data_IF_719704109789
#
_entry.id   IF_719704109789
#
_cell.length_a   1.000
_cell.length_b   1.000
_cell.length_c   1.000
_cell.angle_alpha   90.00
_cell.angle_beta   90.00
_cell.angle_gamma   90.00
#
_symmetry.space_group_name_H-M   'P 1'
#
loop_
_entity.id
_entity.type
_entity.pdbx_description
1 polymer ?
#
# COMPACT_ATOMS: atom_id res chain seq x y z
N UNK A 1 60.75 18.30 -2.25
CA UNK A 1 59.35 18.46 -1.65
C UNK A 1 58.57 18.88 -2.79
N UNK A 2 58.35 18.36 -3.56
CA UNK A 2 57.43 18.89 -5.15
C UNK A 2 56.62 18.08 -5.23
N UNK A 3 56.20 16.55 -4.44
CA UNK A 3 55.66 15.83 -4.66
C UNK A 3 54.15 16.06 -3.65
N UNK A 4 53.85 17.01 -2.72
CA UNK A 4 53.11 17.65 -1.89
C UNK A 4 52.07 18.44 -2.77
N UNK A 5 52.66 19.66 -3.15
CA UNK A 5 52.09 20.47 -4.15
C UNK A 5 51.07 20.25 -5.62
N UNK A 6 51.34 19.29 -5.74
CA UNK A 6 50.82 18.15 -6.68
C UNK A 6 49.32 17.52 -6.46
N UNK A 7 49.76 16.88 -5.43
CA UNK A 7 48.50 16.17 -4.72
C UNK A 7 47.40 16.97 -4.24
N UNK A 8 47.85 18.04 -3.48
CA UNK A 8 46.78 19.15 -3.23
C UNK A 8 46.33 19.94 -4.52
N UNK A 9 46.99 20.19 -5.37
CA UNK A 9 46.69 20.64 -6.82
C UNK A 9 45.13 19.79 -7.24
N UNK A 10 45.48 18.29 -7.25
CA UNK A 10 44.27 17.14 -7.79
C UNK A 10 43.46 16.82 -7.08
N UNK A 11 43.36 17.16 -5.62
CA UNK A 11 42.15 17.36 -4.75
C UNK A 11 41.26 18.26 -4.44
N UNK A 12 41.67 19.31 -4.98
CA UNK A 12 41.48 20.72 -5.35
C UNK A 12 40.69 20.56 -6.47
N UNK A 13 41.45 20.40 -7.81
CA UNK A 13 40.26 19.75 -8.99
C UNK A 13 39.56 18.64 -9.27
N UNK A 14 39.57 17.87 -8.10
CA UNK A 14 38.31 16.92 -8.17
C UNK A 14 37.05 17.54 -6.90
N UNK A 15 37.59 18.19 -6.23
CA UNK A 15 37.05 19.16 -4.81
C UNK A 15 35.56 19.68 -6.12
N UNK A 16 36.47 20.69 -6.93
CA UNK A 16 36.07 21.85 -8.19
C UNK A 16 34.87 21.15 -9.21
N UNK A 17 35.35 19.30 -9.48
CA UNK A 17 34.83 19.02 -10.74
C UNK A 17 33.39 18.26 -9.98
N UNK A 18 33.77 17.73 -8.44
CA UNK A 18 32.32 17.63 -7.82
C UNK A 18 31.46 18.81 -7.21
N UNK A 19 31.90 20.37 -7.34
CA UNK A 19 31.18 21.40 -7.08
C UNK A 19 30.60 21.85 -8.49
N UNK A 20 30.67 21.27 -9.72
CA UNK A 20 30.07 21.09 -10.42
C UNK A 20 28.82 20.11 -11.40
N UNK A 21 28.16 19.02 -10.58
CA UNK A 21 27.24 18.14 -10.43
C UNK A 21 26.03 18.17 -9.70
N UNK A 22 26.05 19.25 -8.67
CA UNK A 22 25.11 19.19 -7.66
C UNK A 22 24.13 20.00 -7.52
N UNK A 23 22.95 18.60 -7.99
CA UNK A 23 21.69 19.68 -8.12
C UNK A 23 21.15 20.48 -7.67
N UNK A 24 20.37 21.61 -8.21
CA UNK A 24 20.26 22.70 -7.28
C UNK A 24 18.83 22.59 -7.18
N UNK A 25 18.00 22.73 -5.73
CA UNK A 25 16.55 22.60 -5.43
C UNK A 25 16.25 23.99 -5.45
N UNK A 26 14.71 24.36 -5.74
CA UNK A 26 14.30 25.45 -5.82
C UNK A 26 12.79 25.09 -5.38
N UNK A 27 12.32 26.26 -4.75
CA UNK A 27 10.47 25.93 -3.97
C UNK A 27 10.74 27.46 -4.23
N UNK A 28 8.86 27.65 -4.84
CA UNK A 28 8.28 28.81 -4.76
C UNK A 28 6.75 28.24 -4.75
N UNK A 29 6.73 29.36 -3.34
CA UNK A 29 4.71 29.16 -2.72
C UNK A 29 4.08 30.26 -4.22
N UNK A 30 3.19 30.13 -5.14
CA UNK A 30 2.92 30.99 -6.54
C UNK A 30 1.63 31.08 -5.50
N UNK A 31 1.21 30.79 -4.06
CA UNK A 31 -0.30 31.06 -3.64
C UNK A 31 -0.16 31.31 -1.90
N UNK A 32 0.78 32.35 -1.69
CA UNK A 32 1.15 32.50 -0.05
C UNK A 32 0.01 33.33 0.55
N UNK A 33 -0.62 33.92 -0.01
CA UNK A 33 -1.65 33.99 0.72
C UNK A 33 -3.46 33.42 0.82
N UNK A 34 -3.32 32.25 0.30
CA UNK A 34 -3.87 31.61 0.58
C UNK A 34 -4.19 30.61 1.48
N UNK A 35 -5.26 30.19 2.58
CA UNK A 35 -5.36 29.44 3.50
C UNK A 35 -3.88 28.39 3.72
N UNK A 36 -3.80 27.46 2.01
CA UNK A 36 -2.79 26.32 2.26
C UNK A 36 -1.59 26.80 2.09
N UNK A 37 -1.17 28.56 1.39
CA UNK A 37 0.08 29.09 1.38
C UNK A 37 0.73 29.21 2.83
N UNK A 38 -0.29 29.83 3.64
CA UNK A 38 -0.15 30.29 5.27
C UNK A 38 0.02 29.33 5.74
N UNK A 39 -0.31 27.96 5.63
CA UNK A 39 -0.26 26.72 6.50
C UNK A 39 0.94 25.98 5.75
N UNK A 40 1.26 26.27 4.65
CA UNK A 40 2.58 26.05 3.91
C UNK A 40 4.24 26.30 4.77
N UNK A 41 3.85 28.15 4.59
CA UNK A 41 4.61 28.85 5.35
C UNK A 41 5.03 28.59 6.65
N UNK A 42 3.70 28.15 7.63
CA UNK A 42 3.75 28.27 9.32
C UNK A 42 4.46 26.68 9.85
N UNK A 43 4.15 25.48 8.80
CA UNK A 43 4.29 24.34 9.14
C UNK A 43 5.39 23.43 8.13
N UNK A 44 5.41 23.66 7.68
CA UNK A 44 6.41 23.10 6.45
C UNK A 44 7.85 23.67 6.20
N UNK A 45 7.97 24.97 5.38
CA UNK A 45 8.49 26.17 5.05
C UNK A 45 9.51 26.12 3.92
N UNK A 46 10.07 26.83 3.10
CA UNK A 46 11.20 27.12 1.93
C UNK A 46 12.62 26.17 2.23
N UNK A 47 12.65 26.27 3.42
CA UNK A 47 13.75 26.02 3.86
C UNK A 47 14.27 24.30 3.94
N UNK A 48 13.06 24.21 4.74
CA UNK A 48 12.56 22.45 5.07
C UNK A 48 12.51 21.77 3.65
N UNK A 49 11.94 22.08 2.88
CA UNK A 49 11.58 21.90 1.03
C UNK A 49 13.05 21.29 0.24
N UNK A 50 13.73 22.62 0.86
CA UNK A 50 15.36 22.44 0.29
C UNK A 50 15.95 21.56 0.78
N UNK A 51 15.82 21.04 1.92
CA UNK A 51 16.47 20.39 2.73
C UNK A 51 16.45 19.17 2.12
N UNK A 52 15.03 18.77 2.45
CA UNK A 52 14.32 17.45 2.01
C UNK A 52 14.42 16.93 1.09
N UNK A 53 14.24 17.80 -0.23
CA UNK A 53 14.63 17.33 -1.48
C UNK A 53 16.43 16.70 -1.20
N UNK A 54 16.77 17.39 -0.98
CA UNK A 54 18.74 16.75 -1.10
C UNK A 54 18.19 16.02 -0.34
N UNK A 55 17.71 15.43 0.97
CA UNK A 55 17.73 13.77 1.57
C UNK A 55 17.15 13.09 0.63
N UNK A 56 15.97 13.19 0.32
CA UNK A 56 15.34 12.35 -0.52
C UNK A 56 15.80 12.03 -1.84
N UNK A 57 16.73 12.86 -2.52
CA UNK A 57 17.68 12.65 -3.91
C UNK A 57 18.47 11.69 -3.29
N UNK A 58 19.31 11.91 -1.99
CA UNK A 58 20.28 10.64 -1.88
C UNK A 58 19.97 9.44 -1.58
N UNK A 59 18.42 9.50 -1.01
CA UNK A 59 18.03 8.42 -0.17
C UNK A 59 17.75 7.20 -2.12
N UNK A 60 17.01 8.23 -3.42
CA UNK A 60 16.93 7.48 -4.37
C UNK A 60 18.28 7.25 -5.65
N UNK A 61 19.13 7.57 -4.92
CA UNK A 61 20.52 7.61 -5.53
C UNK A 61 21.02 6.20 -4.93
N UNK A 62 21.06 5.44 -3.60
CA UNK A 62 21.17 4.67 -2.68
C UNK A 62 19.98 3.60 -3.19
N UNK A 63 18.66 4.00 -3.40
CA UNK A 63 18.09 3.18 -3.75
C UNK A 63 18.05 2.21 -4.87
N UNK A 64 18.37 2.70 -5.78
CA UNK A 64 18.37 2.81 -7.19
C UNK A 64 19.72 1.93 -7.49
N UNK A 65 21.30 2.02 -6.55
CA UNK A 65 22.35 1.82 -6.29
C UNK A 65 23.16 2.72 -7.31
N UNK A 66 23.11 4.16 -7.81
CA UNK A 66 22.94 5.36 -8.06
C UNK A 66 23.96 5.97 -7.45
N UNK A 67 24.98 5.97 -5.79
CA UNK A 67 25.37 6.70 -5.55
C UNK A 67 27.15 6.98 -5.93
N UNK A 68 27.71 5.24 -6.31
CA UNK A 68 28.55 5.52 -6.26
C UNK A 68 28.71 5.53 -8.41
N UNK A 69 27.38 5.40 -8.81
CA UNK A 69 27.37 5.07 -10.53
C UNK A 69 26.80 6.49 -11.40
N UNK A 70 27.25 7.62 -10.83
CA UNK A 70 26.72 8.55 -11.46
C UNK A 70 25.93 8.94 -12.84
N UNK A 71 26.96 7.89 -13.74
CA UNK A 71 26.27 7.49 -15.29
C UNK A 71 25.20 6.93 -15.40
N UNK A 72 24.47 6.27 -14.34
CA UNK A 72 23.25 5.75 -14.55
C UNK A 72 22.49 6.56 -14.19
N UNK A 73 22.49 7.56 -13.47
CA UNK A 73 20.98 8.68 -12.99
C UNK A 73 20.91 9.12 -14.74
N UNK A 74 19.35 9.68 -14.15
CA UNK A 74 18.62 10.18 -15.07
C UNK A 74 19.03 11.82 -14.89
N UNK A 75 20.03 12.57 -15.64
CA UNK A 75 20.15 13.69 -15.55
C UNK A 75 19.20 14.76 -15.23
N UNK A 76 20.06 15.16 -14.60
CA UNK A 76 19.14 16.76 -13.64
C UNK A 76 19.86 17.92 -12.91
N UNK A 77 19.83 19.02 -13.67
CA UNK A 77 20.61 20.36 -13.36
C UNK A 77 20.03 20.89 -11.73
N UNK A 78 18.41 20.91 -11.90
CA UNK A 78 17.98 21.25 -10.87
C UNK A 78 16.15 20.38 -10.67
N UNK A 79 15.76 20.67 -9.51
CA UNK A 79 14.29 20.17 -8.95
C UNK A 79 13.41 21.45 -8.64
N UNK A 80 12.63 22.09 -9.44
CA UNK A 80 11.58 23.31 -8.81
C UNK A 80 10.02 22.58 -8.72
N UNK A 81 9.86 22.63 -7.05
CA UNK A 81 9.36 22.70 -6.50
C UNK A 81 8.20 24.05 -6.21
N UNK A 82 7.04 23.98 -6.87
CA UNK A 82 5.72 25.01 -6.76
C UNK A 82 4.87 24.47 -5.73
N UNK A 83 4.35 25.40 -4.76
CA UNK A 83 3.00 25.47 -4.09
C UNK A 83 2.01 26.28 -5.40
N UNK A 84 1.47 25.66 -5.22
CA UNK A 84 -0.24 25.96 -6.46
C UNK A 84 -1.67 25.49 -5.61
N UNK A 85 -2.42 25.99 -6.58
CA UNK A 85 -3.84 25.76 -6.30
C UNK A 85 -3.85 24.93 -7.60
N UNK A 86 -3.85 23.31 -7.37
CA UNK A 86 -4.64 22.08 -8.22
C UNK A 86 -5.86 22.33 -8.23
N UNK A 87 -6.40 22.87 -9.56
CA UNK A 87 -8.03 22.39 -9.68
C UNK A 87 -8.68 21.15 -9.86
N UNK A 88 -7.66 20.41 -10.29
CA UNK A 88 -8.41 19.39 -10.56
C UNK A 88 -8.07 17.52 -9.21
N UNK A 89 -8.07 17.98 -8.58
CA UNK A 89 -7.97 17.57 -6.62
C UNK A 89 -6.95 16.92 -6.89
N UNK A 90 -5.83 16.94 -7.80
CA UNK A 90 -4.37 16.07 -7.56
C UNK A 90 -3.73 16.50 -6.51
N UNK A 91 -2.96 15.83 -5.26
CA UNK A 91 -2.72 16.01 -4.41
C UNK A 91 -1.14 17.07 -4.97
N UNK A 92 -0.35 16.14 -5.74
CA UNK A 92 0.66 16.39 -6.49
C UNK A 92 0.84 16.53 -7.61
N UNK A 93 1.89 16.78 -8.74
CA UNK A 93 2.13 16.14 -9.84
C UNK A 93 3.39 16.54 -10.10
N UNK A 94 4.37 15.33 -11.23
CA UNK A 94 5.67 16.05 -11.46
C UNK A 94 5.84 16.02 -13.31
N UNK A 95 6.13 16.98 -13.73
CA UNK A 95 6.25 16.93 -15.05
C UNK A 95 7.98 17.40 -15.42
N UNK A 96 8.70 16.12 -15.93
CA UNK A 96 10.20 16.41 -15.85
C UNK A 96 11.04 16.72 -14.34
N UNK A 97 11.52 17.55 -14.37
CA UNK A 97 11.91 18.33 -12.76
C UNK A 97 11.21 19.42 -12.38
N UNK A 98 9.74 19.54 -12.83
CA UNK A 98 9.32 20.44 -12.53
C UNK A 98 8.08 19.59 -11.17
N UNK A 99 7.85 19.48 -9.60
CA UNK A 99 7.12 19.23 -8.87
C UNK A 99 6.19 20.31 -8.92
N UNK A 100 4.62 19.96 -8.95
CA UNK A 100 3.59 20.96 -8.08
C UNK A 100 2.93 20.55 -7.36
N UNK A 101 2.53 21.10 -5.95
CA UNK A 101 1.98 20.60 -5.32
C UNK A 101 0.78 21.14 -4.74
N UNK A 102 -0.15 21.01 -4.38
CA UNK A 102 -1.17 21.62 -3.78
C UNK A 102 -1.47 22.38 -2.59
N UNK A 103 -1.82 22.97 -2.52
CA UNK A 103 -1.94 24.46 -1.56
C UNK A 103 -3.20 23.99 -1.69
N UNK A 104 -4.42 23.36 -1.63
CA UNK A 104 -5.55 22.70 -1.20
C UNK A 104 -4.82 21.45 -0.37
N UNK A 105 -4.49 20.68 -0.79
CA UNK A 105 -3.68 19.38 0.06
C UNK A 105 -3.65 19.79 1.03
N UNK A 106 -2.92 20.59 1.38
CA UNK A 106 -1.75 21.82 2.47
C UNK A 106 -3.34 22.03 3.65
N UNK A 107 -3.98 22.91 2.87
CA UNK A 107 -4.86 23.48 4.02
C UNK A 107 -5.78 22.23 4.20
N UNK A 108 -6.08 21.25 3.85
CA UNK A 108 -7.14 20.11 3.96
C UNK A 108 -6.67 19.37 5.10
N UNK A 109 -5.65 18.69 5.05
CA UNK A 109 -4.76 17.69 5.79
C UNK A 109 -5.29 17.95 6.85
N UNK A 110 -5.58 16.83 7.72
CA UNK A 110 -5.59 16.99 8.77
C UNK A 110 -4.62 16.05 9.43
N UNK A 111 -4.06 16.38 10.71
CA UNK A 111 -3.01 16.12 11.29
C UNK A 111 -1.41 16.56 10.95
N UNK A 112 -0.21 15.82 11.05
CA UNK A 112 0.61 16.05 10.66
C UNK A 112 0.97 16.26 9.11
N UNK A 113 0.59 17.26 8.78
CA UNK A 113 0.88 17.83 7.36
C UNK A 113 1.71 17.90 6.99
N UNK A 114 3.35 18.07 7.73
CA UNK A 114 4.58 18.34 7.52
C UNK A 114 5.24 17.07 6.93
N UNK A 115 4.53 15.44 7.87
CA UNK A 115 4.57 14.17 7.20
C UNK A 115 4.36 13.73 6.15
N UNK A 116 2.64 14.32 5.90
CA UNK A 116 2.03 14.11 4.77
C UNK A 116 2.76 14.42 3.29
N UNK A 117 2.92 16.05 3.53
CA UNK A 117 3.76 16.70 2.54
C UNK A 117 4.67 15.35 2.05
N UNK A 118 5.89 15.27 3.13
CA UNK A 118 7.37 14.53 2.82
C UNK A 118 6.99 13.12 2.42
N UNK A 119 5.78 12.49 2.69
CA UNK A 119 5.39 11.50 1.87
C UNK A 119 5.44 11.18 0.34
N UNK A 120 4.19 12.37 0.58
CA UNK A 120 4.22 12.66 -1.01
C UNK A 120 5.14 13.67 -1.99
N UNK A 121 6.12 14.16 -1.16
CA UNK A 121 7.33 14.69 -1.67
C UNK A 121 8.51 13.14 -2.54
N UNK A 122 8.63 12.32 -1.49
CA UNK A 122 8.88 11.06 -1.36
C UNK A 122 8.55 10.50 -3.30
N UNK A 123 7.09 10.34 -3.11
CA UNK A 123 7.05 10.13 -4.94
C UNK A 123 7.27 10.91 -5.82
N UNK A 124 7.01 12.44 -5.92
CA UNK A 124 7.18 13.07 -6.48
C UNK A 124 8.71 13.29 -7.11
N UNK A 125 9.48 12.49 -6.46
CA UNK A 125 10.97 13.26 -6.13
C UNK A 125 11.34 11.65 -7.11
N UNK A 126 10.72 10.53 -7.21
CA UNK A 126 11.18 9.81 -7.41
C UNK A 126 10.62 9.79 -8.88
N UNK A 127 10.09 10.12 -9.66
CA UNK A 127 9.71 10.35 -10.91
C UNK A 127 10.53 11.34 -11.44
N UNK A 128 11.30 12.13 -10.71
CA UNK A 128 12.44 13.40 -11.25
C UNK A 128 13.48 12.45 -11.11
N UNK A 129 13.74 11.17 -10.73
CA UNK A 129 14.60 10.53 -10.82
C UNK A 129 15.24 8.75 -11.78
N UNK A 130 14.19 8.36 -11.56
CA UNK A 130 13.58 7.21 -11.75
C UNK A 130 13.80 7.64 -13.53
N UNK A 131 13.94 6.21 -14.30
CA UNK A 131 13.98 6.56 -15.64
C UNK A 131 12.23 6.48 -16.07
N UNK A 132 11.88 6.53 -16.75
CA UNK A 132 10.38 7.10 -17.58
C UNK A 132 10.74 6.96 -18.88
N UNK A 133 10.61 5.45 -19.48
CA UNK A 133 10.26 5.15 -20.77
C UNK A 133 8.88 5.29 -21.45
N UNK A 134 8.30 5.51 -22.52
CA UNK A 134 7.27 5.65 -22.81
C UNK A 134 6.27 4.47 -23.22
N UNK A 135 7.08 3.15 -22.99
CA UNK A 135 6.39 2.22 -23.14
C UNK A 135 6.11 1.24 -21.76
N UNK A 136 6.58 1.92 -20.46
CA UNK A 136 6.65 1.09 -19.71
C UNK A 136 4.95 1.48 -19.05
N UNK A 137 4.62 0.28 -18.30
CA UNK A 137 2.96 0.76 -17.93
C UNK A 137 3.05 1.64 -16.56
N UNK A 138 2.46 2.68 -17.02
CA UNK A 138 1.57 3.45 -16.24
C UNK A 138 1.72 2.95 -14.34
N UNK A 139 1.01 2.34 -14.34
CA UNK A 139 1.25 1.52 -12.50
C UNK A 139 2.21 1.21 -12.51
N UNK A 140 3.25 0.92 -13.51
CA UNK A 140 4.55 -0.01 -12.80
C UNK A 140 5.38 1.33 -12.45
N UNK A 141 5.26 2.60 -13.36
CA UNK A 141 5.67 3.81 -13.28
C UNK A 141 4.99 4.82 -11.61
N UNK A 142 4.18 4.47 -11.72
CA UNK A 142 3.56 5.00 -10.53
C UNK A 142 3.97 3.76 -9.34
N UNK A 143 4.16 2.57 -9.21
CA UNK A 143 4.61 1.82 -8.14
C UNK A 143 5.79 1.87 -8.00
N UNK A 144 6.37 2.17 -8.81
CA UNK A 144 8.25 2.69 -8.22
C UNK A 144 8.54 3.73 -7.40
N UNK A 145 7.23 4.64 -7.65
CA UNK A 145 7.61 5.94 -6.72
C UNK A 145 6.94 5.50 -4.95
N UNK A 146 5.41 4.88 -5.48
CA UNK A 146 5.09 4.21 -3.95
C UNK A 146 5.70 3.06 -3.04
N UNK A 147 6.82 2.65 -3.77
CA UNK A 147 7.99 1.84 -3.35
C UNK A 147 8.98 2.43 -2.63
N UNK A 148 8.96 3.71 -2.96
CA UNK A 148 10.44 4.92 -2.32
C UNK A 148 9.65 5.27 -1.02
N UNK A 149 8.49 5.45 -1.07
CA UNK A 149 7.94 5.79 -0.10
C UNK A 149 8.02 4.61 0.90
N UNK A 150 7.63 3.39 0.95
CA UNK A 150 7.64 2.20 1.40
C UNK A 150 9.13 2.11 2.03
N UNK A 151 10.06 2.32 1.25
CA UNK A 151 11.22 2.11 1.34
C UNK A 151 12.14 3.01 2.66
N UNK A 152 11.15 4.38 2.07
CA UNK A 152 11.79 5.37 3.09
C UNK A 152 10.52 5.56 4.90
N UNK A 153 10.02 4.29 4.79
CA UNK A 153 9.04 4.46 6.24
C UNK A 153 8.38 6.09 5.94
N UNK A 154 7.94 6.09 4.70
CA UNK A 154 7.04 7.43 4.64
C UNK A 154 5.45 6.84 3.90
N UNK A 155 5.30 5.39 3.88
CA UNK A 155 3.96 5.30 3.64
C UNK A 155 2.21 5.14 4.15
N UNK A 156 1.48 5.27 4.20
CA UNK A 156 0.35 6.03 4.61
C UNK A 156 -0.28 5.13 5.42
N UNK A 157 -0.70 5.02 6.60
CA UNK A 157 -1.95 4.07 7.18
C UNK A 157 -3.03 4.07 6.08
N UNK A 158 -3.58 2.42 5.91
CA UNK A 158 -4.58 2.10 5.37
C UNK A 158 -4.24 2.13 3.48
N UNK A 159 -3.17 1.68 2.94
CA UNK A 159 -2.44 1.30 2.12
C UNK A 159 -2.73 0.65 1.88
N UNK A 160 -2.79 -0.10 0.73
CA UNK A 160 -2.56 -1.61 0.17
C UNK A 160 -1.58 -2.41 1.31
N UNK A 161 -1.97 -4.05 1.51
CA UNK A 161 -1.24 -4.90 2.44
C UNK A 161 -0.58 -5.70 0.97
N UNK A 162 0.50 -6.09 1.34
CA UNK A 162 1.22 -7.84 0.74
C UNK A 162 0.35 -8.66 0.28
N UNK A 163 -0.28 -8.45 -1.18
CA UNK A 163 -1.02 -10.25 -1.54
C UNK A 163 -2.34 -9.41 -1.88
N UNK A 164 -2.78 -8.01 -1.32
CA UNK A 164 -3.74 -6.57 -2.09
C UNK A 164 -4.01 -6.76 -3.41
N UNK A 165 -5.16 -6.13 -4.68
CA UNK A 165 -4.77 -6.02 -5.85
C UNK A 165 -4.84 -7.13 -6.95
N UNK A 166 -5.69 -6.59 -7.77
CA UNK A 166 -6.01 -7.56 -9.12
C UNK A 166 -4.73 -7.44 -10.27
N UNK A 167 -3.56 -6.70 -10.16
CA UNK A 167 -3.16 -6.71 -11.01
C UNK A 167 -1.36 -6.44 -10.68
N UNK A 168 -0.38 -6.73 -11.46
CA UNK A 168 0.64 -6.49 -10.70
C UNK A 168 1.52 -5.01 -10.93
N UNK A 169 0.85 -4.77 -12.22
CA UNK A 169 0.87 -3.27 -12.57
C UNK A 169 -0.16 -1.94 -12.76
N UNK A 170 -1.40 -2.54 -11.55
CA UNK A 170 -2.05 -1.61 -10.94
C UNK A 170 -2.06 -0.34 -10.76
N UNK A 171 -0.14 0.18 -10.39
CA UNK A 171 -0.06 1.45 -9.76
C UNK A 171 0.27 1.26 -8.13
N UNK A 172 0.66 2.52 -7.84
CA UNK A 172 0.50 3.07 -6.35
C UNK A 172 0.89 1.96 -5.36
N UNK A 173 0.59 1.78 -4.38
CA UNK A 173 0.48 0.96 -3.54
C UNK A 173 0.49 -0.71 -3.49
N UNK A 174 -0.16 -0.95 -4.25
CA UNK A 174 -0.52 -2.04 -4.82
C UNK A 174 0.70 -2.64 -5.49
N UNK A 175 1.20 -2.51 -6.73
CA UNK A 175 2.15 -2.13 -7.38
C UNK A 175 3.52 -2.20 -6.54
N UNK A 176 3.60 -0.70 -5.60
CA UNK A 176 4.61 -0.77 -5.00
C UNK A 176 4.94 -2.04 -3.40
N UNK A 177 3.55 -3.13 -3.46
CA UNK A 177 3.99 -4.24 -3.06
C UNK A 177 4.09 -5.84 -3.37
N UNK A 178 4.13 -5.32 -4.72
CA UNK A 178 4.74 -6.01 -5.56
C UNK A 178 6.06 -6.19 -5.66
N UNK A 179 6.42 -5.18 -6.20
CA UNK A 179 7.92 -4.77 -6.20
C UNK A 179 8.86 -4.63 -4.86
N UNK A 180 8.03 -5.11 -3.62
CA UNK A 180 8.77 -5.12 -2.24
C UNK A 180 9.07 -6.63 -1.88
N UNK A 181 8.33 -8.02 -2.75
CA UNK A 181 8.11 -9.34 -2.56
C UNK A 181 9.07 -9.46 -4.01
N UNK A 182 9.21 -8.79 -5.37
CA UNK A 182 10.48 -9.07 -6.07
C UNK A 182 11.50 -8.40 -5.44
N UNK A 183 11.87 -7.35 -4.56
CA UNK A 183 12.93 -7.34 -3.66
C UNK A 183 13.84 -8.22 -2.78
N UNK A 184 12.33 -9.02 -2.15
CA UNK A 184 12.79 -9.99 -1.19
C UNK A 184 13.78 -11.75 -2.77
N UNK A 185 13.24 -11.44 -3.10
CA UNK A 185 13.65 -12.52 -4.50
C UNK A 185 15.07 -12.30 -4.94
N UNK A 186 15.41 -11.27 -5.13
CA UNK A 186 16.20 -10.41 -5.18
C UNK A 186 16.77 -8.72 -4.84
N UNK A 187 17.70 -8.56 -3.86
CA UNK A 187 17.59 -7.39 -3.22
C UNK A 187 18.34 -5.88 -4.02
N UNK A 188 18.40 -6.15 -5.40
CA UNK A 188 18.95 -5.29 -6.08
C UNK A 188 17.77 -5.45 -7.42
N UNK A 189 16.12 -5.50 -7.38
CA UNK A 189 15.53 -6.14 -8.61
C UNK A 189 14.98 -4.43 -8.69
N UNK A 190 14.81 -3.70 -7.70
CA UNK A 190 13.86 -2.72 -8.32
C UNK A 190 15.15 -1.21 -8.54
N UNK A 191 16.12 -1.78 -8.48
CA UNK A 191 17.56 -0.93 -8.56
C UNK A 191 17.78 -1.16 -10.71
N UNK A 192 17.99 -2.45 -10.29
CA UNK A 192 18.04 -3.23 -11.86
C UNK A 192 17.36 -3.05 -13.07
N UNK A 193 15.83 -3.28 -12.50
CA UNK A 193 14.60 -2.87 -13.20
C UNK A 193 14.79 -1.58 -13.84
N UNK A 194 15.36 -0.23 -12.23
CA UNK A 194 15.24 1.21 -12.96
C UNK A 194 16.09 1.07 -13.96
N UNK A 195 17.44 0.84 -14.20
CA UNK A 195 18.60 0.74 -14.55
C UNK A 195 18.26 0.58 -16.25
N UNK A 196 17.35 -0.64 -16.35
CA UNK A 196 17.25 -1.13 -17.63
C UNK A 196 15.94 -0.80 -17.93
N UNK A 197 15.17 0.18 -17.93
CA UNK A 197 14.09 0.85 -18.25
C UNK A 197 14.99 2.48 -18.77
N UNK A 198 15.92 2.51 -18.66
CA UNK A 198 16.37 3.80 -19.38
C UNK A 198 16.03 4.46 -20.68
N UNK A 199 15.74 3.60 -21.55
CA UNK A 199 15.42 3.88 -23.07
C UNK A 199 14.30 3.24 -23.35
N UNK A 200 13.61 1.90 -23.14
CA UNK A 200 12.17 1.51 -23.02
C UNK A 200 11.92 0.55 -21.77
N UNK A 201 10.92 -0.73 -22.00
CA UNK A 201 10.69 -1.30 -20.66
C UNK A 201 10.23 -2.57 -21.69
N UNK A 202 10.33 -3.65 -21.13
CA UNK A 202 9.19 -5.02 -21.61
C UNK A 202 9.60 -5.65 -20.18
N UNK A 203 8.64 -6.80 -20.29
CA UNK A 203 8.13 -7.60 -19.17
C UNK A 203 8.90 -8.89 -19.11
N UNK A 204 9.41 -9.07 -20.36
CA UNK A 204 11.16 -9.56 -20.51
C UNK A 204 12.33 -9.29 -19.20
N UNK A 205 12.22 -8.44 -18.85
CA UNK A 205 13.36 -7.77 -17.70
C UNK A 205 13.11 -8.36 -16.48
N UNK A 206 11.56 -9.16 -16.02
CA UNK A 206 11.20 -9.91 -14.83
C UNK A 206 11.95 -11.34 -14.98
N UNK A 207 11.98 -11.80 -16.33
CA UNK A 207 12.85 -13.03 -17.11
C UNK A 207 14.20 -13.05 -16.47
N UNK A 208 14.92 -11.64 -16.93
CA UNK A 208 16.36 -11.54 -17.17
C UNK A 208 16.82 -11.37 -15.79
N UNK A 209 15.92 -10.64 -14.85
CA UNK A 209 16.36 -10.55 -13.27
C UNK A 209 15.79 -11.51 -12.37
N UNK A 210 14.37 -12.19 -13.00
CA UNK A 210 14.30 -13.87 -11.80
C UNK A 210 14.15 -14.50 -12.19
N UNK A 211 14.39 -14.78 -13.27
CA UNK A 211 14.17 -15.86 -14.26
C UNK A 211 12.75 -16.68 -14.39
N UNK A 212 11.98 -15.74 -14.35
CA UNK A 212 10.42 -16.07 -14.66
C UNK A 212 9.72 -14.70 -14.93
N UNK A 213 8.72 -14.90 -15.79
CA UNK A 213 7.50 -13.86 -16.29
C UNK A 213 7.01 -13.51 -15.45
N UNK A 214 6.62 -11.89 -15.66
CA UNK A 214 5.75 -10.87 -14.59
C UNK A 214 4.59 -11.53 -14.15
N UNK A 215 4.38 -12.43 -14.92
CA UNK A 215 2.47 -13.22 -14.90
C UNK A 215 3.17 -14.31 -13.75
N UNK A 216 3.79 -14.84 -13.96
CA UNK A 216 4.25 -16.04 -12.84
C UNK A 216 4.42 -15.39 -11.60
N UNK A 217 5.20 -14.44 -11.41
CA UNK A 217 5.61 -13.83 -9.84
C UNK A 217 4.66 -13.50 -9.19
N UNK A 218 3.60 -12.47 -10.20
CA UNK A 218 2.75 -12.03 -9.57
C UNK A 218 1.54 -13.41 -8.92
N UNK A 219 1.67 -14.25 -9.78
CA UNK A 219 0.65 -15.25 -8.99
C UNK A 219 1.31 -15.82 -8.02
N UNK A 220 2.69 -16.04 -7.64
CA UNK A 220 3.39 -16.31 -6.67
C UNK A 220 2.95 -15.32 -5.67
N UNK A 221 3.49 -14.58 -6.07
CA UNK A 221 3.25 -13.21 -4.46
C UNK A 221 1.62 -13.73 -3.81
N UNK A 222 0.68 -13.81 -5.36
CA UNK A 222 -0.84 -14.19 -4.42
C UNK A 222 -0.66 -15.09 -3.58
N UNK A 223 -0.11 -16.02 -3.96
CA UNK A 223 0.06 -17.53 -3.22
C UNK A 223 0.56 -17.41 -2.19
N UNK A 224 2.02 -16.71 -2.13
CA UNK A 224 2.60 -16.53 -0.56
C UNK A 224 1.64 -15.92 0.17
N UNK A 225 1.05 -14.41 -0.43
CA UNK A 225 0.46 -13.47 0.53
C UNK A 225 -1.55 -13.93 0.46
N UNK A 226 -1.47 -15.07 0.20
CA UNK A 226 -2.83 -15.27 0.10
C UNK A 226 -3.50 -15.30 1.29
N UNK A 227 -4.85 -14.53 1.48
CA UNK A 227 -5.16 -13.88 2.80
C UNK A 227 -6.32 -15.46 2.48
N UNK A 228 -6.27 -16.27 3.09
CA UNK A 228 -7.61 -17.02 3.22
C UNK A 228 -8.61 -16.64 3.68
N UNK A 229 -9.75 -16.43 3.02
CA UNK A 229 -11.10 -15.79 4.39
C UNK A 229 -10.95 -16.13 5.51
N UNK A 230 -10.40 -17.31 6.06
CA UNK A 230 -10.54 -17.95 7.29
C UNK A 230 -9.19 -17.82 8.32
N UNK A 231 -8.39 -16.84 7.63
CA UNK A 231 -6.97 -16.20 8.02
C UNK A 231 -7.12 -14.38 8.37
N UNK A 232 -8.40 -13.72 8.28
CA UNK A 232 -9.04 -13.52 8.76
C UNK A 232 -9.91 -14.20 10.51
N UNK A 233 -8.63 -13.66 10.82
CA UNK A 233 -8.87 -13.25 12.74
C UNK A 233 -9.83 -12.35 13.05
N UNK A 234 -11.19 -12.17 12.64
CA UNK A 234 -11.73 -11.03 13.25
C UNK A 234 -12.32 -11.38 14.74
N UNK A 235 -11.78 -11.81 15.94
CA UNK A 235 -12.39 -12.25 17.24
C UNK A 235 -13.55 -11.14 17.02
N UNK A 236 -13.20 -9.75 17.25
CA UNK A 236 -14.10 -8.66 17.26
C UNK A 236 -15.48 -8.99 16.71
N UNK A 237 -15.05 -8.83 14.94
CA UNK A 237 -16.51 -9.38 14.44
C UNK A 237 -17.27 -10.32 14.72
N UNK A 238 -16.52 -11.66 15.03
CA UNK A 238 -17.01 -12.98 15.06
C UNK A 238 -17.92 -12.63 16.90
N UNK A 239 -17.43 -12.04 18.34
CA UNK A 239 -18.08 -11.30 18.90
C UNK A 239 -19.20 -10.59 18.71
N UNK A 240 -19.11 -9.43 18.04
CA UNK A 240 -20.01 -8.27 17.93
C UNK A 240 -21.40 -9.11 16.64
N UNK A 241 -20.91 -9.92 16.20
CA UNK A 241 -22.12 -10.68 15.47
C UNK A 241 -22.57 -11.64 16.47
N UNK A 242 -21.90 -12.62 17.17
CA UNK A 242 -22.37 -13.26 18.45
C UNK A 242 -23.07 -12.23 19.49
N UNK A 243 -22.68 -11.21 19.88
CA UNK A 243 -23.44 -10.23 20.98
C UNK A 243 -24.49 -9.81 20.13
N UNK A 244 -24.57 -9.83 18.68
CA UNK A 244 -25.72 -8.80 18.26
C UNK A 244 -26.90 -10.05 17.78
N UNK A 245 -26.30 -11.03 17.67
CA UNK A 245 -27.32 -12.70 17.54
C UNK A 245 -27.82 -13.41 19.08
N UNK A 246 -26.77 -12.79 19.91
CA UNK A 246 -27.55 -13.11 21.54
C UNK A 246 -28.81 -12.02 21.55
N UNK A 247 -28.22 -11.01 21.54
CA UNK A 247 -29.08 -9.70 21.71
C UNK A 247 -30.53 -9.65 20.94
N UNK A 248 -30.36 -10.77 19.76
CA UNK A 248 -31.67 -10.76 18.54
C UNK A 248 -32.25 -11.93 19.13
N UNK A 249 -31.75 -12.96 19.57
CA UNK A 249 -32.28 -14.10 20.32
C UNK A 249 -33.27 -13.48 21.75
N UNK A 250 -32.62 -12.58 22.36
CA UNK A 250 -33.17 -12.04 24.14
C UNK A 250 -34.45 -11.10 23.33
N UNK A 251 -34.88 -10.58 21.91
CA UNK A 251 -35.75 -9.62 21.54
C UNK A 251 -36.82 -10.30 21.37
N UNK A 252 -36.65 -11.59 20.96
CA UNK A 252 -38.50 -12.11 19.95
C UNK A 252 -38.50 -13.23 20.89
N UNK A 253 -39.09 -13.12 21.98
CA UNK A 253 -39.65 -14.05 22.69
C UNK A 253 -41.34 -13.89 22.70
N UNK A 254 -41.85 -14.40 22.17
CA UNK A 254 -43.54 -15.09 22.67
C UNK A 254 -43.13 -16.29 23.30
N UNK A 255 -43.58 -16.60 24.55
CA UNK A 255 -43.65 -18.04 25.05
C UNK A 255 -42.10 -18.71 25.01
N UNK A 256 -40.88 -18.27 24.95
CA UNK A 256 -39.74 -18.75 25.38
C UNK A 256 -39.12 -19.76 24.50
N UNK A 257 -39.71 -19.72 23.39
CA UNK A 257 -39.04 -20.28 21.99
C UNK A 257 -38.37 -19.13 20.70
N UNK A 258 -37.20 -19.45 20.51
CA UNK A 258 -36.55 -18.27 19.99
C UNK A 258 -37.36 -18.67 18.55
N UNK A 259 -37.64 -17.22 18.02
CA UNK A 259 -38.92 -17.75 16.50
C UNK A 259 -37.20 -17.48 15.64
N UNK A 260 -36.07 -16.70 15.87
CA UNK A 260 -35.07 -17.04 14.77
C UNK A 260 -34.60 -17.98 14.67
N UNK A 261 -34.27 -18.84 15.53
CA UNK A 261 -33.61 -20.13 15.41
C UNK A 261 -34.70 -21.68 14.38
N UNK A 262 -36.08 -21.29 14.72
CA UNK A 262 -37.19 -21.89 14.18
C UNK A 262 -37.14 -21.60 12.63
N UNK A 263 -37.12 -20.61 12.50
CA UNK A 263 -37.19 -19.94 11.16
C UNK A 263 -35.79 -20.08 10.11
N UNK A 264 -34.61 -19.86 10.31
CA UNK A 264 -33.37 -20.41 10.33
C UNK A 264 -32.95 -22.08 9.54
N UNK A 265 -33.59 -22.62 10.81
CA UNK A 265 -33.53 -23.93 10.55
C UNK A 265 -34.67 -25.04 9.55
N UNK A 266 -35.91 -24.22 9.66
CA UNK A 266 -36.95 -24.58 8.66
C UNK A 266 -36.68 -24.11 6.86
N UNK A 267 -35.35 -23.15 7.03
CA UNK A 267 -35.66 -22.17 5.49
C UNK A 267 -34.06 -23.27 5.11
N UNK A 268 -33.63 -23.77 6.03
CA UNK A 268 -31.91 -25.22 6.12
C UNK A 268 -32.61 -26.54 5.65
N UNK A 269 -34.31 -26.46 5.51
CA UNK A 269 -34.68 -28.04 5.44
C UNK A 269 -34.29 -28.66 6.43
N UNK A 270 -33.45 -28.71 7.81
CA UNK A 270 -32.93 -29.14 8.84
C UNK A 270 -33.45 -29.60 10.15
N UNK A 271 -35.30 -29.21 9.88
CA UNK A 271 -36.13 -28.80 11.06
C UNK A 271 -36.65 -30.18 12.08
N UNK A 272 -36.33 -31.43 11.05
CA UNK A 272 -36.44 -32.66 11.63
C UNK A 272 -35.75 -33.79 12.29
N UNK A 273 -34.48 -33.38 12.03
CA UNK A 273 -33.30 -33.64 12.73
C UNK A 273 -32.36 -33.05 14.00
N UNK A 274 -32.97 -31.97 14.26
CA UNK A 274 -32.46 -31.06 15.34
C UNK A 274 -33.54 -31.83 16.89
N UNK A 275 -34.99 -32.34 16.61
CA UNK A 275 -35.18 -32.55 17.38
C UNK A 275 -35.27 -33.62 18.10
N UNK A 276 -34.70 -34.90 16.94
CA UNK A 276 -34.66 -35.91 17.54
C UNK A 276 -33.00 -35.91 18.15
N UNK A 277 -32.00 -34.86 17.72
CA UNK A 277 -30.76 -34.82 18.36
C UNK A 277 -30.98 -34.13 19.55
N UNK A 278 -31.53 -32.81 19.94
CA UNK A 278 -32.09 -32.59 21.17
C UNK A 278 -32.31 -33.39 22.07
N UNK A 279 -33.17 -34.19 21.43
CA UNK A 279 -33.79 -35.46 22.78
C UNK A 279 -32.73 -36.15 23.30
N UNK A 280 -31.85 -36.67 22.77
CA UNK A 280 -30.21 -37.49 22.70
C UNK A 280 -29.48 -36.27 23.81
N UNK A 281 -29.24 -34.92 23.84
CA UNK A 281 -28.47 -34.37 23.86
C UNK A 281 -29.05 -33.86 25.82
N UNK A 282 -29.96 -33.95 25.71
CA UNK A 282 -30.57 -33.74 27.48
C UNK A 282 -30.39 -34.79 28.37
N UNK A 283 -29.72 -35.68 27.66
CA UNK A 283 -28.94 -37.22 29.39
C UNK A 283 -27.71 -36.22 29.23
N UNK A 284 -27.27 -35.28 28.76
CA UNK A 284 -25.90 -34.52 29.00
C UNK A 284 -25.66 -33.51 29.87
N UNK A 285 -26.94 -32.86 30.05
CA UNK A 285 -27.10 -31.71 31.22
C UNK A 285 -27.11 -31.67 32.27
N UNK A 286 -25.50 -32.29 32.77
CA UNK A 286 -25.37 -31.70 34.30
C UNK A 286 -23.78 -31.35 34.31
N UNK A 287 -23.49 -30.61 34.51
CA UNK A 287 -22.12 -29.66 34.98
C UNK A 287 -21.57 -28.68 33.94
N UNK A 288 -21.24 -27.82 34.87
CA UNK A 288 -20.51 -26.27 34.03
C UNK A 288 -19.08 -26.39 33.15
N UNK A 289 -18.66 -27.73 32.83
CA UNK A 289 -17.82 -27.46 31.80
C UNK A 289 -17.83 -28.24 30.36
N UNK A 290 -18.44 -27.60 29.26
CA UNK A 290 -17.98 -27.66 28.00
C UNK A 290 -18.61 -26.88 26.96
N UNK A 291 -18.80 -25.68 27.07
CA UNK A 291 -18.60 -25.00 25.59
C UNK A 291 -17.11 -25.08 25.23
N UNK A 292 -16.60 -24.75 24.88
CA UNK A 292 -15.31 -24.90 23.89
C UNK A 292 -15.29 -26.04 23.33
N UNK A 293 -15.70 -27.16 23.86
CA UNK A 293 -15.15 -28.35 22.90
C UNK A 293 -16.85 -29.08 21.74
N UNK A 294 -17.77 -28.68 22.16
CA UNK A 294 -19.16 -28.71 21.61
C UNK A 294 -19.06 -28.16 19.67
N UNK A 295 -18.51 -26.66 20.05
CA UNK A 295 -18.17 -26.33 18.69
C UNK A 295 -17.32 -26.87 17.35
N UNK A 296 -16.68 -27.94 17.94
CA UNK A 296 -15.53 -28.52 17.25
C UNK A 296 -16.14 -30.21 16.59
N UNK A 297 -17.99 -30.43 17.09
CA UNK A 297 -18.12 -31.35 16.42
C UNK A 297 -18.69 -31.03 14.70
N UNK A 298 -18.21 -32.07 14.36
CA UNK A 298 -18.02 -32.08 11.99
C UNK A 298 -19.17 -32.13 11.73
N UNK A 299 -20.38 -31.95 12.55
CA UNK A 299 -21.64 -31.54 11.99
C UNK A 299 -22.11 -30.34 11.83
N UNK A 300 -21.57 -29.53 12.90
CA UNK A 300 -21.99 -27.59 12.93
C UNK A 300 -21.49 -27.09 11.65
N UNK A 301 -19.49 -27.26 11.56
CA UNK A 301 -19.46 -26.82 10.53
C UNK A 301 -19.95 -27.09 9.25
N UNK A 302 -20.60 -28.14 8.93
CA UNK A 302 -21.08 -28.35 7.54
C UNK A 302 -22.47 -27.54 7.56
N UNK A 303 -23.42 -27.66 8.27
CA UNK A 303 -24.19 -26.66 8.50
C UNK A 303 -23.93 -25.30 8.29
N UNK A 304 -23.10 -24.83 8.83
CA UNK A 304 -22.24 -23.40 8.72
C UNK A 304 -21.88 -22.95 7.85
N UNK A 305 -21.11 -24.07 7.31
CA UNK A 305 -20.81 -23.77 5.80
C UNK A 305 -21.93 -23.80 4.47
N UNK A 306 -23.01 -24.42 4.60
CA UNK A 306 -24.18 -24.27 3.82
C UNK A 306 -25.02 -23.26 4.23
N UNK A 307 -24.95 -22.53 5.06
CA UNK A 307 -25.75 -21.27 5.33
C UNK A 307 -24.87 -20.23 4.68
N UNK A 308 -23.64 -20.37 5.20
CA UNK A 308 -23.01 -19.31 3.98
C UNK A 308 -23.12 -19.25 2.40
N UNK A 309 -22.61 -20.41 1.95
CA UNK A 309 -23.25 -20.63 0.27
C UNK A 309 -24.84 -20.13 0.00
N UNK A 310 -25.25 -20.81 0.68
CA UNK A 310 -27.07 -19.75 0.47
C UNK A 310 -26.96 -18.20 0.57
N UNK A 311 -26.61 -17.82 1.71
CA UNK A 311 -26.55 -16.20 1.90
C UNK A 311 -25.44 -15.39 0.40
N UNK A 312 -24.68 -16.39 -0.08
CA UNK A 312 -23.90 -15.37 -1.04
C UNK A 312 -24.70 -15.71 -2.06
N UNK A 313 -25.13 -16.79 -2.89
CA UNK A 313 -26.27 -16.91 -4.14
C UNK A 313 -27.69 -15.79 -3.79
N UNK A 314 -27.89 -15.65 -2.56
CA UNK A 314 -29.33 -14.82 -2.25
C UNK A 314 -28.60 -13.10 -2.26
N UNK A 315 -27.54 -12.72 -2.58
CA UNK A 315 -26.84 -11.41 -2.71
C UNK A 315 -26.23 -10.77 -4.52
N UNK A 316 -26.06 -12.14 -4.40
CA UNK A 316 -25.65 -12.14 -6.50
C UNK A 316 -27.13 -12.01 -7.45
N UNK A 317 -28.26 -12.23 -6.02
CA UNK A 317 -29.86 -12.20 -7.61
C UNK A 317 -30.87 -11.58 -6.59
N UNK A 318 -30.27 -10.11 -6.56
CA UNK A 318 -31.10 -9.17 -6.02
C UNK A 318 -32.32 -9.28 -6.27
N UNK A 319 -33.49 -10.42 -5.59
CA UNK A 319 -34.87 -10.22 -5.73
C UNK A 319 -35.29 -9.57 -4.49
N UNK A 320 -36.18 -8.61 -4.53
CA UNK A 320 -36.59 -7.69 -3.63
C UNK A 320 -37.27 -8.84 -2.37
N UNK A 321 -37.49 -8.64 -0.97
CA UNK A 321 -38.21 -8.52 -0.25
C UNK A 321 -38.81 -7.30 0.56
#
# INVERSE_FOLDING_TARGET
MPYFHVQCCLIILVALLQGALSITYNVTDLVPNTPGGIRFEKEIGVDYCIQEMGTINQFIYKLFDQENNPGDRRPQDFVQLYIDVHADNATAATQGNTINMSSIFIQDYDGDVKWGFTSILYHEMTHVFQWLPTDAPEGLIEGIADYTMLKANYFPPGRAKPGDGDSWDQGYDVTARFLEYCESLLQTFVAQLNKKMKDSYNDSYFVDLLGKPVDTLWKEYKEKYHHDPKDIDFPDVQIAVAQTIWILQGRFSYSGKSLAGDFLMKRANLHKDYKSQMLKDQVVMTSDQNIGEMIMSSNYFVIWLNMKLMLAEDLVHGERL
#
